data_IF_809970708513
#
_entry.id   IF_809970708513
#
_cell.length_a   1.000
_cell.length_b   1.000
_cell.length_c   1.000
_cell.angle_alpha   90.00
_cell.angle_beta   90.00
_cell.angle_gamma   90.00
#
_symmetry.space_group_name_H-M   'P 1'
#
loop_
_entity.id
_entity.type
_entity.pdbx_description
1 polymer ?
#
# COMPACT_ATOMS: atom_id res chain seq x y z
N UNK A 1 2.03 28.32 -3.09
CA UNK A 1 2.26 27.27 -1.91
C UNK A 1 1.73 26.40 -2.77
N UNK A 2 2.92 25.23 -2.81
CA UNK A 2 3.10 23.72 -3.42
C UNK A 2 1.57 23.17 -3.20
N UNK A 3 0.57 22.74 -3.78
CA UNK A 3 -0.80 21.46 -3.50
C UNK A 3 0.05 20.55 -3.01
N UNK A 4 -0.96 20.01 -2.01
CA UNK A 4 0.01 18.27 -1.59
C UNK A 4 -0.74 17.50 -2.44
N UNK A 5 -0.47 16.81 -2.69
CA UNK A 5 -0.46 15.64 -4.13
C UNK A 5 -0.33 14.30 -3.45
N UNK A 6 -1.58 13.29 -3.90
CA UNK A 6 -1.55 11.97 -3.83
C UNK A 6 -1.20 11.31 -5.16
N UNK A 7 -0.24 10.53 -4.71
CA UNK A 7 0.39 9.45 -5.92
C UNK A 7 -0.07 8.17 -5.79
N UNK A 8 -0.54 7.44 -6.34
CA UNK A 8 -1.25 5.50 -6.52
C UNK A 8 0.12 5.30 -7.15
N UNK A 9 1.14 4.39 -6.62
CA UNK A 9 2.00 3.10 -6.98
C UNK A 9 1.31 2.15 -7.22
N UNK A 10 1.50 1.39 -8.08
CA UNK A 10 1.06 -0.27 -8.03
C UNK A 10 1.93 -1.46 -8.68
N UNK A 11 2.00 -2.37 -8.40
CA UNK A 11 2.44 -2.72 -9.52
C UNK A 11 1.81 -4.61 -9.83
N UNK A 12 1.57 -5.32 -10.45
CA UNK A 12 0.77 -6.69 -11.21
C UNK A 12 2.34 -7.55 -11.19
N UNK A 13 2.29 -8.49 -10.78
CA UNK A 13 3.23 -9.56 -11.05
C UNK A 13 2.59 -10.35 -12.03
N UNK A 14 3.11 -11.20 -12.67
CA UNK A 14 2.63 -12.71 -13.20
C UNK A 14 2.00 -13.77 -12.89
N UNK A 15 3.32 -13.50 -11.19
CA UNK A 15 2.56 -14.64 -10.24
C UNK A 15 1.51 -14.72 -9.94
N UNK A 16 0.94 -13.46 -9.76
CA UNK A 16 -0.69 -13.24 -10.09
C UNK A 16 -0.77 -12.30 -8.63
N UNK A 17 0.23 -11.97 -8.20
CA UNK A 17 0.28 -11.16 -6.93
C UNK A 17 0.51 -9.39 -7.09
N UNK A 18 -0.09 -8.83 -6.18
CA UNK A 18 -0.54 -7.26 -6.54
C UNK A 18 -0.27 -6.39 -5.46
N UNK A 19 0.42 -5.19 -5.64
CA UNK A 19 0.76 -3.94 -4.19
C UNK A 19 0.17 -2.91 -4.76
N UNK A 20 -0.17 -2.42 -4.19
CA UNK A 20 -0.48 -0.78 -4.05
C UNK A 20 0.15 0.17 -3.13
N UNK A 21 0.39 1.15 -3.36
CA UNK A 21 1.05 2.45 -2.02
C UNK A 21 0.39 3.69 -2.58
N UNK A 22 0.05 4.19 -1.55
CA UNK A 22 -0.61 5.93 -2.20
C UNK A 22 0.53 6.76 -1.35
N UNK A 23 0.98 8.01 -1.99
CA UNK A 23 2.36 8.56 -1.34
C UNK A 23 1.77 9.68 -1.62
N UNK A 24 2.04 10.60 -0.54
CA UNK A 24 1.80 11.97 -0.29
C UNK A 24 2.56 12.73 -0.26
N UNK A 25 2.78 13.85 -1.03
CA UNK A 25 3.82 15.45 -1.16
C UNK A 25 3.67 16.42 -1.48
N UNK A 26 3.43 17.56 -0.91
CA UNK A 26 3.41 19.47 -1.73
C UNK A 26 4.47 19.26 -2.98
N UNK A 27 4.11 18.78 -4.09
CA UNK A 27 4.82 18.75 -4.86
C UNK A 27 4.49 18.71 -6.25
N UNK A 28 4.65 19.39 -7.92
CA UNK A 28 4.06 19.29 -8.90
C UNK A 28 4.17 18.01 -9.21
N UNK A 29 3.27 17.39 -10.38
CA UNK A 29 3.27 15.74 -11.00
C UNK A 29 4.85 15.76 -11.64
N UNK A 30 5.16 16.75 -12.48
CA UNK A 30 6.22 16.63 -13.21
C UNK A 30 8.01 16.44 -12.41
N UNK A 31 7.77 17.36 -11.03
CA UNK A 31 8.70 16.60 -10.31
C UNK A 31 8.90 15.45 -9.06
N UNK A 32 7.61 14.69 -9.06
CA UNK A 32 7.38 13.33 -8.51
C UNK A 32 7.91 12.18 -10.07
N UNK A 33 7.68 12.74 -11.32
CA UNK A 33 7.95 11.56 -12.48
C UNK A 33 9.67 11.91 -12.37
N UNK A 34 10.02 12.95 -11.90
CA UNK A 34 11.85 13.07 -11.82
C UNK A 34 11.84 12.07 -10.65
N UNK A 35 11.28 11.80 -9.92
CA UNK A 35 11.59 11.36 -8.34
C UNK A 35 11.42 10.03 -8.60
N UNK A 36 10.21 9.36 -9.37
CA UNK A 36 9.99 7.83 -9.24
C UNK A 36 11.74 6.90 -10.55
N UNK A 37 11.54 8.28 -11.60
CA UNK A 37 12.63 8.00 -12.06
C UNK A 37 14.14 7.73 -11.40
N UNK A 38 14.03 8.79 -10.48
CA UNK A 38 15.52 8.36 -9.72
C UNK A 38 15.40 6.88 -9.02
N UNK A 39 14.31 6.95 -8.08
CA UNK A 39 13.83 5.39 -7.27
C UNK A 39 14.14 4.00 -7.93
N UNK A 40 13.61 4.33 -9.43
CA UNK A 40 13.72 3.31 -10.58
C UNK A 40 15.46 3.05 -10.62
N UNK A 41 16.11 4.43 -10.62
CA UNK A 41 17.31 4.06 -10.63
C UNK A 41 18.47 3.72 -9.90
N UNK A 42 17.53 3.85 -8.85
CA UNK A 42 18.18 3.96 -7.46
C UNK A 42 18.33 2.05 -7.19
N UNK A 43 16.97 1.59 -6.87
CA UNK A 43 16.42 0.31 -7.26
C UNK A 43 17.48 -0.31 -7.95
N UNK A 44 17.59 -0.38 -9.30
CA UNK A 44 18.15 -0.93 -10.62
C UNK A 44 19.57 -1.06 -9.84
N UNK A 45 20.19 0.12 -9.62
CA UNK A 45 21.58 -0.19 -8.87
C UNK A 45 22.32 -0.98 -7.86
N UNK A 46 21.01 -1.90 -7.05
CA UNK A 46 21.09 -3.06 -6.32
C UNK A 46 20.94 -4.14 -6.47
N UNK A 47 20.53 -4.11 -7.85
CA UNK A 47 20.16 -5.98 -8.52
C UNK A 47 21.90 -6.33 -8.52
N UNK A 48 21.98 -7.04 -7.63
CA UNK A 48 22.96 -8.39 -7.76
C UNK A 48 23.67 -7.81 -6.38
N UNK A 49 23.88 -6.57 -5.76
CA UNK A 49 24.74 -6.25 -4.95
C UNK A 49 24.59 -6.69 -3.25
N UNK A 50 25.08 -7.53 -2.21
CA UNK A 50 25.22 -7.79 -1.30
C UNK A 50 24.62 -6.54 -0.04
N UNK A 51 23.47 -5.98 -0.08
CA UNK A 51 23.08 -4.96 1.14
C UNK A 51 23.48 -5.72 2.71
N UNK A 52 24.22 -5.16 3.32
CA UNK A 52 24.24 -5.62 5.24
C UNK A 52 22.75 -5.06 6.02
N UNK A 53 22.67 -6.36 6.42
CA UNK A 53 21.71 -5.83 7.40
C UNK A 53 21.83 -4.39 8.23
N UNK A 54 20.39 -3.57 8.46
CA UNK A 54 20.14 -2.69 9.20
C UNK A 54 20.34 -1.22 8.24
N UNK A 55 21.28 -1.17 7.25
CA UNK A 55 20.88 0.21 6.10
C UNK A 55 20.15 -0.63 5.17
N UNK A 56 19.00 -0.09 4.56
CA UNK A 56 18.10 -0.63 3.72
C UNK A 56 17.64 -2.31 4.05
N UNK A 57 16.08 -2.72 3.40
CA UNK A 57 15.34 -3.92 3.56
C UNK A 57 16.74 -4.83 3.41
N UNK A 58 17.27 -5.84 4.50
CA UNK A 58 18.40 -6.26 4.80
C UNK A 58 18.12 -7.91 3.78
N UNK A 59 18.59 -7.85 2.22
CA UNK A 59 19.05 -8.80 1.37
C UNK A 59 18.95 -8.39 0.03
N UNK A 60 20.50 -8.55 -0.13
CA UNK A 60 20.24 -8.38 -1.93
C UNK A 60 18.90 -8.56 -2.56
N UNK A 61 18.57 -7.99 -3.80
CA UNK A 61 16.98 -8.62 -4.06
C UNK A 61 18.11 -8.81 -5.58
N UNK A 62 16.84 -10.18 -5.74
CA UNK A 62 17.22 -10.18 -7.30
C UNK A 62 16.30 -9.66 -8.29
N UNK A 63 16.66 -9.09 -9.26
CA UNK A 63 15.77 -8.79 -10.62
C UNK A 63 14.45 -9.40 -10.78
N UNK A 64 14.52 -10.65 -10.49
CA UNK A 64 13.22 -11.15 -11.01
C UNK A 64 11.91 -11.09 -9.79
N UNK A 65 12.66 -11.01 -8.96
CA UNK A 65 11.06 -10.13 -7.54
C UNK A 65 10.62 -8.67 -7.58
N UNK A 66 9.67 -8.29 -8.59
CA UNK A 66 8.88 -7.49 -8.86
C UNK A 66 8.58 -6.67 -7.74
N UNK A 67 7.85 -7.89 -6.37
CA UNK A 67 7.50 -7.45 -5.21
C UNK A 67 8.73 -6.51 -4.73
N UNK A 68 9.61 -7.20 -4.37
CA UNK A 68 11.26 -6.35 -3.97
C UNK A 68 11.82 -5.64 -4.55
N UNK A 69 11.59 -5.69 -5.83
CA UNK A 69 11.94 -4.06 -6.63
C UNK A 69 10.98 -3.17 -6.09
N UNK A 70 9.30 -3.22 -5.75
CA UNK A 70 8.44 -2.45 -5.93
C UNK A 70 8.97 -1.85 -4.29
N UNK A 71 9.24 -2.46 -3.26
CA UNK A 71 9.42 -1.93 -1.69
C UNK A 71 11.08 -1.04 -1.73
N UNK A 72 11.80 -0.71 -2.90
CA UNK A 72 12.84 -0.68 -2.81
C UNK A 72 12.69 0.72 -3.94
N UNK A 73 11.63 1.05 -4.23
CA UNK A 73 10.95 2.04 -5.14
C UNK A 73 10.38 2.95 -3.93
N UNK A 74 9.43 2.50 -2.78
CA UNK A 74 8.77 2.89 -1.96
C UNK A 74 9.46 2.99 -0.75
N UNK A 75 10.38 2.09 -0.25
CA UNK A 75 11.67 2.74 0.84
C UNK A 75 12.10 4.12 0.06
N UNK A 76 12.90 4.32 -1.27
CA UNK A 76 12.99 5.45 -1.63
C UNK A 76 12.52 6.86 -1.46
N UNK A 77 11.62 6.75 -1.85
CA UNK A 77 10.53 7.67 -1.50
C UNK A 77 10.02 8.22 -0.47
N UNK A 78 9.84 7.14 0.43
CA UNK A 78 9.66 7.73 1.81
C UNK A 78 10.73 8.14 2.54
N UNK A 79 12.02 7.78 2.46
CA UNK A 79 13.16 7.76 2.97
C UNK A 79 14.15 9.00 2.62
N UNK A 80 13.84 8.95 0.99
CA UNK A 80 15.04 9.75 0.79
C UNK A 80 14.12 10.93 0.33
N UNK A 81 13.29 10.76 -0.03
CA UNK A 81 12.56 12.01 -0.66
C UNK A 81 11.27 12.56 0.00
N UNK A 82 11.22 11.92 1.26
CA UNK A 82 10.34 12.10 2.43
C UNK A 82 8.73 12.36 2.13
N UNK A 83 8.41 11.26 1.08
CA UNK A 83 6.78 11.38 0.93
C UNK A 83 6.14 10.61 2.06
N UNK A 84 4.78 11.13 2.74
CA UNK A 84 4.36 10.22 3.37
C UNK A 84 3.44 9.11 2.82
N UNK A 85 3.57 8.01 3.76
CA UNK A 85 2.60 6.74 3.57
C UNK A 85 1.10 7.08 3.37
N UNK A 86 0.16 7.06 2.45
CA UNK A 86 -1.19 7.26 3.10
C UNK A 86 -2.10 5.60 3.11
N UNK A 87 -2.70 5.50 4.59
CA UNK A 87 -3.98 4.94 4.16
C UNK A 87 -5.23 5.39 4.07
N UNK A 88 -5.50 4.18 3.31
CA UNK A 88 -6.94 4.70 2.43
C UNK A 88 -7.90 3.88 3.47
N UNK A 89 -8.78 3.93 4.32
CA UNK A 89 -9.78 3.09 5.22
C UNK A 89 -11.05 2.92 4.20
N UNK A 90 -11.42 1.91 3.12
CA UNK A 90 -12.96 2.06 2.43
C UNK A 90 -14.27 1.49 3.33
N UNK A 91 -13.58 1.45 4.45
CA UNK A 91 -14.46 1.08 5.46
C UNK A 91 -15.37 2.22 5.92
N UNK A 92 -14.87 3.25 6.64
CA UNK A 92 -14.99 4.12 6.69
C UNK A 92 -15.38 5.64 5.85
N UNK A 93 -16.46 6.00 6.11
CA UNK A 93 -17.23 6.68 4.88
C UNK A 93 -17.83 7.86 6.13
N UNK A 94 -17.57 9.16 5.77
CA UNK A 94 -18.38 10.55 5.89
C UNK A 94 -18.97 11.20 5.17
N UNK A 95 -20.07 11.06 5.45
CA UNK A 95 -21.46 12.23 4.93
C UNK A 95 -21.74 13.34 5.60
N UNK A 96 -21.35 14.48 4.42
CA UNK A 96 -21.87 15.48 4.64
C UNK A 96 -23.15 15.88 3.84
N UNK A 97 -24.51 16.46 4.81
CA UNK A 97 -25.57 17.24 4.47
C UNK A 97 -25.97 17.96 4.53
N UNK A 98 -26.44 18.86 3.31
CA UNK A 98 -26.83 19.86 3.68
C UNK A 98 -28.29 19.84 2.99
N UNK A 99 -29.06 18.98 3.12
CA UNK A 99 -30.14 18.89 2.38
C UNK A 99 -30.97 19.47 3.45
N UNK A 100 -30.96 18.99 5.26
CA UNK A 100 -31.91 19.62 6.14
C UNK A 100 -32.37 21.38 6.45
N UNK A 101 -34.13 21.07 6.49
CA UNK A 101 -33.91 22.38 6.58
C UNK A 101 -33.41 22.98 8.04
N UNK A 102 -32.78 22.42 8.80
CA UNK A 102 -31.95 22.55 10.36
C UNK A 102 -30.91 22.98 10.88
N UNK A 103 -29.90 22.57 10.07
CA UNK A 103 -28.20 22.69 9.80
C UNK A 103 -27.93 21.63 9.02
N UNK A 104 -26.38 21.51 8.59
CA UNK A 104 -25.42 20.94 8.45
C UNK A 104 -25.61 19.32 9.13
N UNK A 105 -25.35 18.16 8.41
CA UNK A 105 -25.83 17.00 9.43
C UNK A 105 -24.08 16.44 8.68
N UNK A 106 -23.57 15.47 9.69
CA UNK A 106 -22.33 14.77 9.22
C UNK A 106 -22.26 13.74 10.21
N UNK A 107 -22.39 12.39 8.97
CA UNK A 107 -23.01 10.60 8.98
C UNK A 107 -21.96 10.21 9.40
N UNK A 108 -20.95 9.59 9.79
CA UNK A 108 -20.05 8.17 9.67
C UNK A 108 -21.04 6.87 9.52
N UNK A 109 -20.41 5.93 8.22
CA UNK A 109 -20.72 4.95 8.38
C UNK A 109 -19.17 4.01 8.43
N UNK A 110 -19.48 2.75 9.21
CA UNK A 110 -18.25 1.95 9.35
C UNK A 110 -18.89 0.37 8.96
N UNK A 111 -18.26 -0.60 8.07
CA UNK A 111 -18.54 -1.10 7.31
C UNK A 111 -17.87 -2.00 8.83
N UNK A 112 -19.00 -3.17 9.17
CA UNK A 112 -18.24 -4.34 10.34
C UNK A 112 -18.56 -5.67 8.90
N UNK A 113 -17.74 -6.39 8.91
CA UNK A 113 -17.47 -8.02 8.49
C UNK A 113 -17.73 -8.42 9.77
N UNK A 114 -19.50 -9.24 9.76
CA UNK A 114 -19.69 -10.24 10.21
C UNK A 114 -18.94 -11.86 9.77
N UNK A 115 -17.50 -12.43 10.35
CA UNK A 115 -17.12 -13.52 10.16
C UNK A 115 -18.35 -14.83 10.85
N UNK A 116 -18.95 -15.14 9.89
CA UNK A 116 -19.42 -16.18 9.76
C UNK A 116 -18.63 -17.34 9.81
N UNK A 117 -18.41 -17.91 11.24
CA UNK A 117 -17.93 -19.22 11.38
C UNK A 117 -18.62 -20.24 11.18
N UNK A 118 -18.52 -20.70 9.58
CA UNK A 118 -19.06 -22.08 9.55
C UNK A 118 -18.08 -23.06 10.25
N UNK A 119 -18.95 -23.59 11.32
CA UNK A 119 -17.98 -24.67 12.54
C UNK A 119 -18.79 -26.38 11.66
N UNK A 120 -17.74 -26.29 10.52
CA UNK A 120 -17.54 -28.12 9.88
C UNK A 120 -17.91 -28.97 11.14
N UNK A 121 -19.03 -29.24 11.92
CA UNK A 121 -19.10 -30.78 12.49
C UNK A 121 -18.49 -31.70 11.50
N UNK A 122 -17.43 -32.31 11.83
CA UNK A 122 -17.23 -33.59 11.56
C UNK A 122 -17.49 -34.74 12.48
N UNK A 123 -18.67 -35.25 11.88
CA UNK A 123 -19.10 -36.60 12.23
C UNK A 123 -17.72 -37.90 12.04
N UNK A 124 -17.33 -38.16 12.91
CA UNK A 124 -16.58 -39.16 13.10
C UNK A 124 -16.79 -40.33 14.12
N UNK A 125 -17.90 -41.18 13.53
CA UNK A 125 -18.57 -42.75 14.22
C UNK A 125 -16.81 -43.38 13.67
N UNK A 126 -16.55 -44.22 14.31
CA UNK A 126 -15.52 -45.59 14.12
C UNK A 126 -15.90 -45.86 15.11
N UNK A 127 -16.60 -47.15 14.77
CA UNK A 127 -16.87 -48.28 15.85
C UNK A 127 -16.28 -49.41 15.13
N UNK A 128 -15.35 -49.58 16.51
CA UNK A 128 -14.58 -50.24 16.49
C UNK A 128 -15.18 -51.90 16.99
N UNK A 129 -15.71 -52.80 16.66
CA UNK A 129 -15.40 -54.21 17.02
C UNK A 129 -15.59 -55.38 15.92
#
# INVERSE_FOLDING_TARGET
MTELNIFKIEYQWYEGDHGETLLAKAIAKEEFEKDIIKAKEFAESLIGKEVSKGEYLGKGYRVDCLPEYYEQIIWFLTKKKRYLICNFDERIRYFIDDSSDKKIEVTISEQKTERNKISRKRNGERTNR
#
